data_IF_575534374721
#
_entry.id   IF_575534374721
#
_cell.length_a   1.000
_cell.length_b   1.000
_cell.length_c   1.000
_cell.angle_alpha   90.00
_cell.angle_beta   90.00
_cell.angle_gamma   90.00
#
_symmetry.space_group_name_H-M   'P 1'
#
loop_
_entity.id
_entity.type
_entity.pdbx_description
1 polymer ?
#
# COMPACT_ATOMS: atom_id res chain seq x y z
N UNK A 1 29.65 -1.81 -10.89
CA UNK A 1 29.68 -0.11 -10.42
C UNK A 1 28.07 0.15 -10.35
N UNK A 2 27.75 0.04 -9.07
CA UNK A 2 26.30 0.53 -8.82
C UNK A 2 25.82 0.02 -7.33
N UNK A 3 26.27 1.04 -6.27
CA UNK A 3 26.30 0.58 -4.87
C UNK A 3 26.50 1.92 -4.00
N UNK A 4 26.24 3.38 -4.17
CA UNK A 4 26.66 4.29 -3.37
C UNK A 4 25.20 5.45 -3.38
N UNK A 5 23.59 4.85 -3.89
CA UNK A 5 23.06 5.75 -3.67
C UNK A 5 22.11 5.53 -1.77
N UNK A 6 21.41 6.42 -1.02
CA UNK A 6 20.72 6.22 -0.01
C UNK A 6 20.04 4.96 0.38
N UNK A 7 19.82 4.28 -0.37
CA UNK A 7 18.92 3.46 -0.48
C UNK A 7 19.72 2.09 -0.59
N UNK A 8 18.90 0.98 -0.05
CA UNK A 8 19.61 -0.32 -0.50
C UNK A 8 19.45 -0.80 -1.63
N UNK A 9 20.70 -1.43 -2.05
CA UNK A 9 20.20 -2.49 -3.37
C UNK A 9 18.62 -2.90 -3.46
N UNK A 10 17.59 -2.75 -4.50
CA UNK A 10 16.72 -3.87 -4.95
C UNK A 10 16.87 -5.01 -5.40
N UNK A 11 16.00 -6.02 -4.96
CA UNK A 11 16.52 -7.45 -5.72
C UNK A 11 15.22 -7.80 -6.44
N UNK A 12 13.89 -7.42 -6.32
CA UNK A 12 12.23 -7.84 -6.23
C UNK A 12 11.49 -6.82 -6.32
N UNK A 13 11.02 -6.34 -7.18
CA UNK A 13 9.99 -5.33 -7.30
C UNK A 13 8.51 -6.15 -7.46
N UNK A 14 7.57 -6.16 -6.03
CA UNK A 14 6.27 -6.41 -6.16
C UNK A 14 5.01 -4.86 -6.31
N UNK A 15 4.31 -4.75 -6.94
CA UNK A 15 3.45 -3.76 -7.18
C UNK A 15 1.62 -4.37 -6.76
N UNK A 16 0.88 -3.29 -6.49
CA UNK A 16 -0.61 -3.57 -6.76
C UNK A 16 -1.03 -3.63 -8.17
N UNK A 17 -2.12 -4.58 -8.65
CA UNK A 17 -2.10 -4.44 -9.54
C UNK A 17 -2.99 -3.09 -10.59
N UNK A 18 -3.36 -2.04 -9.58
CA UNK A 18 -4.08 -0.91 -10.13
C UNK A 18 -2.69 0.17 -10.66
N UNK A 19 -3.40 0.54 -11.78
CA UNK A 19 -2.79 1.28 -12.95
C UNK A 19 -1.51 2.19 -12.68
N UNK A 20 -2.01 3.17 -11.47
CA UNK A 20 -1.35 4.37 -11.11
C UNK A 20 0.19 3.43 -10.28
N UNK A 21 0.08 2.04 -9.24
CA UNK A 21 1.39 1.78 -9.01
C UNK A 21 2.21 0.99 -9.89
N UNK A 22 1.27 -0.21 -10.94
CA UNK A 22 1.88 -0.93 -11.60
C UNK A 22 2.79 -0.18 -12.93
N UNK A 23 2.23 1.43 -12.98
CA UNK A 23 2.90 2.02 -13.78
C UNK A 23 4.15 2.52 -13.08
N UNK A 24 4.13 3.66 -11.85
CA UNK A 24 5.42 3.20 -11.03
C UNK A 24 6.35 2.28 -10.90
N UNK A 25 5.54 0.93 -10.70
CA UNK A 25 6.73 -0.16 -10.87
C UNK A 25 7.13 -0.58 -11.61
N UNK A 26 6.61 -0.91 -13.12
CA UNK A 26 7.39 0.00 -14.13
C UNK A 26 8.62 0.74 -14.79
N UNK A 27 8.32 1.32 -13.94
CA UNK A 27 8.82 2.75 -14.37
C UNK A 27 10.41 2.38 -13.37
N UNK A 28 10.17 2.05 -12.19
CA UNK A 28 11.15 1.49 -11.09
C UNK A 28 12.28 0.53 -11.94
N UNK A 29 11.47 -0.75 -12.32
CA UNK A 29 11.96 -1.76 -12.69
C UNK A 29 12.92 -2.00 -14.09
N UNK A 30 12.03 -0.64 -15.29
CA UNK A 30 13.12 -0.04 -16.60
C UNK A 30 14.36 0.38 -16.02
N UNK A 31 14.07 1.59 -14.89
CA UNK A 31 15.50 2.21 -14.49
C UNK A 31 16.85 1.71 -13.81
N UNK A 32 16.32 0.71 -13.27
CA UNK A 32 17.25 -0.31 -11.92
C UNK A 32 17.52 -1.54 -12.95
N UNK A 33 16.67 -2.26 -14.03
CA UNK A 33 16.98 -3.37 -14.26
C UNK A 33 16.12 -4.13 -13.98
N UNK A 34 15.93 -4.36 -12.85
CA UNK A 34 14.89 -5.42 -11.86
C UNK A 34 13.91 -5.60 -12.25
N UNK A 35 13.30 -6.79 -12.49
CA UNK A 35 12.01 -7.75 -13.07
C UNK A 35 12.31 -8.81 -12.85
N UNK A 36 11.15 -9.46 -14.15
CA UNK A 36 9.73 -8.77 -14.03
C UNK A 36 9.23 -8.15 -12.85
N UNK A 37 8.27 -7.38 -12.96
CA UNK A 37 7.48 -6.76 -11.68
C UNK A 37 6.62 -7.86 -11.67
N UNK A 38 6.56 -7.98 -10.33
CA UNK A 38 5.05 -9.19 -9.65
C UNK A 38 3.96 -8.42 -9.10
N UNK A 39 2.87 -8.58 -9.95
CA UNK A 39 1.88 -7.94 -9.53
C UNK A 39 0.54 -8.61 -8.49
N UNK A 40 0.10 -8.05 -7.57
CA UNK A 40 -0.19 -8.84 -6.78
C UNK A 40 -1.20 -8.49 -6.14
N UNK A 41 -2.46 -8.76 -6.15
CA UNK A 41 -4.17 -8.09 -6.10
C UNK A 41 -4.33 -7.81 -4.55
N UNK A 42 -3.64 -8.44 -3.40
CA UNK A 42 -3.47 -8.17 -2.04
C UNK A 42 -2.81 -6.89 -1.72
N UNK A 43 -2.54 -6.45 -2.68
CA UNK A 43 -1.47 -4.80 -2.55
C UNK A 43 -2.68 -3.64 -3.01
N UNK A 44 -4.08 -4.09 -3.22
CA UNK A 44 -5.02 -2.84 -4.20
C UNK A 44 -5.36 -2.45 -2.84
N UNK A 45 -5.48 -1.12 -3.02
CA UNK A 45 -5.74 0.04 -2.31
C UNK A 45 -7.40 0.00 -1.71
N UNK A 46 -7.50 0.24 -0.33
CA UNK A 46 -8.42 -0.23 0.73
C UNK A 46 -9.61 0.39 -0.46
N UNK A 47 -10.79 -0.46 -0.39
CA UNK A 47 -12.27 0.51 -1.00
C UNK A 47 -12.45 1.28 -0.05
N UNK A 48 -12.98 2.35 -0.78
CA UNK A 48 -13.84 3.31 0.09
C UNK A 48 -15.35 2.80 0.02
N UNK A 49 -15.67 1.94 -0.46
CA UNK A 49 -17.36 1.10 -1.01
C UNK A 49 -17.88 2.25 -1.09
N UNK A 50 -19.16 2.61 -0.88
CA UNK A 50 -19.80 3.36 -2.03
C UNK A 50 -19.75 5.06 -2.14
N UNK A 51 -18.46 5.59 -1.51
CA UNK A 51 -18.04 6.57 -1.87
C UNK A 51 -17.22 6.61 -2.87
N UNK A 52 -16.68 5.21 -3.78
CA UNK A 52 -16.30 5.46 -4.61
C UNK A 52 -16.86 5.80 -5.92
N UNK A 53 -15.90 6.67 -6.68
CA UNK A 53 -15.94 7.53 -7.78
C UNK A 53 -16.90 9.20 -7.27
N UNK A 54 -17.12 9.48 -6.51
CA UNK A 54 -18.02 10.64 -5.59
C UNK A 54 -16.87 11.50 -5.42
N UNK A 55 -17.52 12.67 -5.81
CA UNK A 55 -17.05 13.90 -5.03
C UNK A 55 -17.67 14.03 -3.77
N UNK A 56 -16.87 15.08 -3.36
CA UNK A 56 -16.84 15.68 -2.04
C UNK A 56 -18.10 15.36 -1.69
N UNK A 57 -18.65 16.82 -2.40
CA UNK A 57 -20.24 17.56 -2.29
C UNK A 57 -20.95 15.88 -2.36
N UNK A 58 -20.41 15.27 -3.56
CA UNK A 58 -22.02 14.32 -3.81
C UNK A 58 -21.77 13.41 -2.38
N UNK A 59 -20.48 13.13 -1.78
CA UNK A 59 -20.35 12.32 -0.37
C UNK A 59 -21.33 13.22 0.77
N UNK A 60 -21.26 14.82 0.63
CA UNK A 60 -21.88 15.64 1.52
C UNK A 60 -23.36 15.45 1.56
N UNK A 61 -23.73 15.09 0.14
CA UNK A 61 -25.10 15.09 0.00
C UNK A 61 -25.89 13.74 0.49
N UNK A 62 -25.25 12.39 -0.04
CA UNK A 62 -25.66 11.35 0.07
C UNK A 62 -26.01 10.89 1.90
N UNK A 63 -24.28 11.11 2.48
CA UNK A 63 -24.46 10.92 3.40
C UNK A 63 -24.14 11.91 4.71
N UNK A 64 -25.13 13.07 5.03
CA UNK A 64 -24.76 14.31 5.48
C UNK A 64 -24.09 13.97 6.99
N UNK A 65 -23.26 15.28 7.33
CA UNK A 65 -22.40 14.67 8.32
C UNK A 65 -21.75 13.77 8.46
N UNK A 66 -21.57 12.83 7.89
CA UNK A 66 -20.16 11.37 8.01
C UNK A 66 -19.17 12.14 8.09
N UNK A 67 -18.86 12.72 7.06
CA UNK A 67 -17.16 13.51 7.19
C UNK A 67 -16.78 14.19 8.55
N UNK A 68 -17.99 15.22 8.63
CA UNK A 68 -17.71 15.55 10.21
C UNK A 68 -17.62 14.76 11.20
N UNK A 69 -18.58 13.67 11.23
CA UNK A 69 -18.21 13.23 12.02
C UNK A 69 -17.23 11.85 12.24
N UNK A 70 -16.40 11.89 11.07
CA UNK A 70 -15.52 10.89 10.97
C UNK A 70 -15.85 9.67 10.73
N UNK A 71 -16.80 9.74 10.26
CA UNK A 71 -17.89 8.11 10.00
C UNK A 71 -17.73 7.94 8.74
N UNK A 72 -17.25 6.59 8.22
CA UNK A 72 -17.20 5.67 7.39
C UNK A 72 -18.70 5.40 6.70
N UNK A 73 -19.02 5.07 5.61
CA UNK A 73 -19.61 4.21 4.83
C UNK A 73 -19.79 2.69 5.34
N UNK A 74 -21.16 2.38 5.58
CA UNK A 74 -20.66 0.67 5.84
C UNK A 74 -19.95 -0.07 5.07
N UNK A 75 -19.89 -0.08 3.35
CA UNK A 75 -18.86 -0.81 2.55
C UNK A 75 -17.33 -0.72 3.00
N UNK A 76 -17.43 0.11 3.69
CA UNK A 76 -16.08 0.75 3.58
C UNK A 76 -14.91 -0.23 4.05
N UNK A 77 -14.01 -0.43 3.54
CA UNK A 77 -13.10 -1.70 4.25
C UNK A 77 -11.89 -0.90 5.33
N UNK A 78 -12.20 -1.74 6.38
CA UNK A 78 -11.76 -1.66 7.72
C UNK A 78 -10.05 -2.38 8.00
N UNK A 79 -9.19 -1.54 8.48
CA UNK A 79 -8.12 -1.98 8.54
C UNK A 79 -8.24 -4.02 8.92
N UNK A 80 -9.28 -4.10 9.94
CA UNK A 80 -9.15 -5.54 10.20
C UNK A 80 -9.82 -6.62 8.53
N UNK A 81 -10.50 -5.93 7.93
CA UNK A 81 -10.56 -6.58 6.31
C UNK A 81 -8.95 -6.20 5.55
N UNK A 82 -8.29 -5.11 5.66
CA UNK A 82 -7.14 -4.71 4.88
C UNK A 82 -5.60 -5.39 5.04
N UNK A 83 -5.76 -5.61 6.12
CA UNK A 83 -4.26 -6.40 7.31
C UNK A 83 -4.25 -7.58 7.31
N UNK A 84 -5.23 -8.44 7.30
CA UNK A 84 -5.48 -9.93 6.80
C UNK A 84 -4.60 -9.92 5.30
N UNK A 85 -5.21 -9.52 4.32
CA UNK A 85 -4.60 -9.73 3.20
C UNK A 85 -3.06 -9.13 2.45
N UNK A 86 -3.40 -7.96 3.15
CA UNK A 86 -0.98 -7.26 3.21
C UNK A 86 -0.63 -7.88 4.17
N UNK A 87 -1.05 -8.75 4.94
CA UNK A 87 0.14 -9.29 5.90
C UNK A 87 0.44 -10.64 5.05
N UNK A 88 -0.65 -11.08 4.73
CA UNK A 88 -0.17 -12.66 3.97
C UNK A 88 0.58 -12.13 2.36
N UNK A 89 0.36 -11.28 2.15
CA UNK A 89 1.67 -10.78 0.91
C UNK A 89 2.91 -10.92 1.80
N UNK A 90 2.68 -9.98 2.26
CA UNK A 90 4.22 -9.32 3.34
C UNK A 90 4.51 -11.00 3.28
N UNK A 91 4.25 -12.25 4.00
CA UNK A 91 5.13 -13.13 4.86
C UNK A 91 5.27 -13.84 3.43
N UNK A 92 4.61 -14.12 2.49
CA UNK A 92 4.73 -14.86 0.81
C UNK A 92 5.75 -14.16 0.36
N UNK A 93 6.05 -12.82 0.73
CA UNK A 93 7.27 -11.82 0.08
C UNK A 93 8.54 -12.25 0.78
N UNK A 94 8.61 -11.81 1.91
CA UNK A 94 9.47 -12.65 3.00
C UNK A 94 9.82 -14.12 2.90
N UNK A 95 9.44 -14.82 2.61
CA UNK A 95 9.72 -15.98 2.06
C UNK A 95 10.37 -16.44 0.86
N UNK A 96 9.73 -15.76 -0.42
CA UNK A 96 10.34 -15.82 -1.19
C UNK A 96 11.72 -15.38 -1.86
N UNK A 97 12.13 -14.19 -0.78
CA UNK A 97 13.27 -13.22 -0.63
C UNK A 97 13.92 -12.96 0.30
N UNK A 98 14.55 -14.77 0.46
CA UNK A 98 15.21 -14.57 2.10
C UNK A 98 16.67 -13.41 1.98
N UNK A 99 17.17 -12.72 3.24
CA UNK A 99 18.00 -11.89 3.16
C UNK A 99 18.23 -10.76 2.43
N UNK A 100 16.68 -10.74 0.93
CA UNK A 100 17.02 -9.72 0.15
C UNK A 100 16.23 -9.01 0.29
N UNK A 101 16.28 -7.69 -1.08
CA UNK A 101 15.33 -6.12 -0.14
C UNK A 101 14.50 -6.11 -1.24
N UNK A 102 13.44 -5.92 -0.65
CA UNK A 102 12.20 -5.77 -1.89
C UNK A 102 11.68 -4.72 -1.87
N UNK A 103 11.16 -3.81 -2.85
CA UNK A 103 10.77 -2.71 -3.19
C UNK A 103 8.89 -3.58 -3.89
N UNK A 104 8.09 -2.55 -2.45
CA UNK A 104 6.72 -2.99 -2.49
C UNK A 104 6.10 -1.76 -3.35
N UNK A 105 5.44 -1.22 -4.06
CA UNK A 105 4.25 -0.64 -4.73
C UNK A 105 3.01 -0.91 -4.26
N UNK A 106 2.45 0.40 -4.14
CA UNK A 106 1.43 0.46 -3.02
C UNK A 106 0.25 1.27 -2.84
N UNK A 107 -0.36 2.11 -2.03
CA UNK A 107 -1.13 2.79 -1.79
C UNK A 107 -1.10 3.36 -0.48
N UNK A 108 -1.56 4.89 0.17
CA UNK A 108 -1.35 5.58 0.98
C UNK A 108 -2.32 4.45 2.35
N UNK A 109 -3.48 4.51 1.98
CA UNK A 109 -4.52 3.61 2.81
C UNK A 109 -3.89 2.33 3.64
N UNK A 110 -2.88 1.70 2.19
CA UNK A 110 -2.32 -0.01 2.52
C UNK A 110 -1.09 0.63 3.76
N UNK A 111 0.15 1.53 3.23
CA UNK A 111 1.05 1.85 4.07
C UNK A 111 0.49 2.39 5.55
N UNK A 112 -0.33 2.95 5.59
CA UNK A 112 -0.83 3.61 7.17
C UNK A 112 -1.61 2.58 7.25
N UNK A 113 -2.00 1.52 7.05
CA UNK A 113 -2.43 0.47 7.74
C UNK A 113 -1.60 -0.14 8.29
N UNK A 114 -0.68 -0.08 7.67
CA UNK A 114 0.38 -1.24 7.89
C UNK A 114 1.56 -0.59 9.25
N UNK A 115 2.01 0.74 9.07
CA UNK A 115 2.46 1.92 9.82
C UNK A 115 1.51 1.48 11.31
N UNK A 116 -0.07 1.80 10.90
CA UNK A 116 -0.49 1.80 12.38
C UNK A 116 -0.24 0.11 13.28
N UNK A 117 -0.67 -0.99 12.54
CA UNK A 117 -0.17 -1.78 13.02
C UNK A 117 1.27 -2.14 13.60
N UNK A 118 1.97 -2.00 13.08
CA UNK A 118 3.64 -1.98 13.82
C UNK A 118 3.64 -1.49 14.95
N UNK A 119 3.08 0.02 14.81
CA UNK A 119 3.38 1.39 15.83
C UNK A 119 2.88 0.41 17.03
N UNK A 120 1.82 0.35 16.96
CA UNK A 120 0.97 -0.66 17.98
C UNK A 120 1.25 -2.00 18.55
N UNK A 121 2.03 -3.04 17.69
CA UNK A 121 2.32 -4.33 18.00
C UNK A 121 4.13 -4.05 18.57
N UNK A 122 4.77 -3.50 17.99
CA UNK A 122 6.42 -3.32 18.03
C UNK A 122 6.69 -2.07 18.16
N UNK A 123 6.21 -1.13 18.22
CA UNK A 123 6.70 0.79 18.49
C UNK A 123 7.30 1.08 17.52
N UNK A 124 6.99 0.53 16.16
CA UNK A 124 7.69 1.40 15.15
C UNK A 124 6.95 2.81 14.78
N UNK A 125 8.15 3.46 14.31
CA UNK A 125 7.61 4.87 14.24
C UNK A 125 8.44 5.14 12.25
N UNK A 126 7.65 5.29 11.57
CA UNK A 126 8.54 5.81 10.20
C UNK A 126 9.32 7.11 10.08
N UNK A 127 10.62 6.90 10.30
CA UNK A 127 11.19 7.82 10.17
C UNK A 127 11.41 8.82 9.15
N UNK A 128 10.54 8.39 7.85
CA UNK A 128 10.23 9.72 6.97
C UNK A 128 9.28 10.66 7.17
N UNK A 129 8.37 10.37 8.48
CA UNK A 129 6.86 11.02 8.46
C UNK A 129 7.10 12.15 9.83
N UNK A 130 7.33 13.14 9.23
CA UNK A 130 7.71 14.10 10.09
C UNK A 130 6.00 14.64 10.98
#
# INVERSE_FOLDING_TARGET
VAGSGPFPQIDAIYSSPMERASTTARILSDQTGIGPVVLDSRLRERSVGEWSGLRYEEVQQKWPGYLKRRMLPPSYETDDMVLPRVFLALDNIRKSHPGQNVALVCHAGIIYAVEAYLKTQVGYKNPTRR
#
